data_IF_461603692513
#
_entry.id   IF_461603692513
#
_cell.length_a   1.000
_cell.length_b   1.000
_cell.length_c   1.000
_cell.angle_alpha   90.00
_cell.angle_beta   90.00
_cell.angle_gamma   90.00
#
_symmetry.space_group_name_H-M   'P 1'
#
loop_
_entity.id
_entity.type
_entity.pdbx_description
1 polymer ?
#
# COMPACT_ATOMS: atom_id res chain seq x y z
N UNK A 1 -18.07 39.85 -60.42
CA UNK A 1 -19.00 38.62 -60.01
C UNK A 1 -18.15 37.16 -59.94
N UNK A 2 -18.33 36.78 -59.07
CA UNK A 2 -17.45 35.53 -58.24
C UNK A 2 -18.73 35.09 -58.19
N UNK A 3 -18.98 33.53 -58.64
CA UNK A 3 -19.99 32.84 -58.29
C UNK A 3 -19.30 31.63 -57.38
N UNK A 4 -19.91 31.52 -56.22
CA UNK A 4 -19.45 30.71 -55.20
C UNK A 4 -19.91 29.35 -55.12
N UNK A 5 -18.87 28.15 -55.26
CA UNK A 5 -19.40 26.96 -55.07
C UNK A 5 -19.27 26.44 -53.59
N UNK A 6 -19.98 25.67 -52.96
CA UNK A 6 -20.26 24.52 -51.74
C UNK A 6 -18.87 23.65 -51.11
N UNK A 7 -18.74 24.33 -50.20
CA UNK A 7 -18.30 23.27 -49.21
C UNK A 7 -19.41 23.17 -47.61
N UNK A 8 -19.94 21.97 -47.83
CA UNK A 8 -19.66 20.71 -47.01
C UNK A 8 -19.49 21.14 -45.15
N UNK A 9 -21.15 21.74 -44.61
CA UNK A 9 -21.30 21.11 -43.72
C UNK A 9 -20.14 19.43 -43.20
N UNK A 10 -20.12 19.84 -41.94
CA UNK A 10 -19.38 19.47 -40.78
C UNK A 10 -18.88 19.77 -39.78
N UNK A 11 -18.88 21.30 -39.51
CA UNK A 11 -18.18 21.66 -38.63
C UNK A 11 -19.18 22.43 -36.80
N UNK A 12 -20.54 22.16 -36.89
CA UNK A 12 -21.83 23.09 -36.37
C UNK A 12 -22.50 22.05 -35.42
N UNK A 13 -21.90 20.36 -35.07
CA UNK A 13 -21.94 19.69 -33.98
C UNK A 13 -21.26 19.25 -33.35
N UNK A 14 -20.62 19.53 -32.53
CA UNK A 14 -19.79 19.33 -31.19
C UNK A 14 -19.55 20.55 -30.19
N UNK A 15 -20.20 21.17 -29.80
CA UNK A 15 -20.57 21.97 -28.58
C UNK A 15 -20.99 21.94 -27.83
N UNK A 16 -22.04 20.79 -27.89
CA UNK A 16 -23.25 20.45 -26.80
C UNK A 16 -23.40 19.14 -26.19
N UNK A 17 -22.06 18.77 -25.99
CA UNK A 17 -22.08 17.49 -24.86
C UNK A 17 -21.45 17.35 -23.88
N UNK A 18 -21.57 18.50 -23.49
CA UNK A 18 -20.13 18.59 -22.09
C UNK A 18 -21.27 19.12 -21.08
N UNK A 19 -22.95 18.62 -20.49
CA UNK A 19 -23.63 19.68 -19.27
C UNK A 19 -24.56 18.40 -18.93
N UNK A 20 -23.90 17.05 -18.41
CA UNK A 20 -25.13 16.47 -17.60
C UNK A 20 -23.93 16.19 -16.05
N UNK A 21 -23.04 16.91 -15.18
CA UNK A 21 -22.58 17.12 -14.35
C UNK A 21 -23.43 16.76 -13.20
N UNK A 22 -23.54 15.38 -13.19
CA UNK A 22 -24.22 14.80 -11.79
C UNK A 22 -23.91 15.62 -10.72
N UNK A 23 -24.84 16.21 -9.63
CA UNK A 23 -24.64 17.05 -8.74
C UNK A 23 -24.07 16.20 -7.07
N UNK A 24 -23.39 15.35 -7.45
CA UNK A 24 -23.47 14.11 -6.15
C UNK A 24 -22.34 13.73 -5.69
N UNK A 25 -20.99 13.95 -6.32
CA UNK A 25 -19.65 13.69 -6.03
C UNK A 25 -18.59 14.62 -6.35
N UNK A 26 -18.74 15.84 -6.16
CA UNK A 26 -17.79 16.73 -5.89
C UNK A 26 -17.78 17.84 -4.57
N UNK A 27 -17.46 16.62 -3.54
CA UNK A 27 -16.76 16.69 -2.35
C UNK A 27 -15.16 17.40 -2.69
N UNK A 28 -15.03 18.30 -3.64
CA UNK A 28 -13.79 19.26 -3.39
C UNK A 28 -12.34 18.36 -2.87
N UNK A 29 -11.30 17.77 -3.26
CA UNK A 29 -10.14 17.35 -2.69
C UNK A 29 -9.50 18.29 -1.67
N UNK A 30 -9.66 19.48 -1.94
CA UNK A 30 -9.51 20.94 -1.10
C UNK A 30 -10.05 21.08 0.25
N UNK A 31 -11.38 20.51 0.32
CA UNK A 31 -12.41 20.53 1.63
C UNK A 31 -11.98 19.20 2.14
N UNK A 32 -11.50 18.45 1.90
CA UNK A 32 -11.02 17.07 2.40
C UNK A 32 -9.44 17.29 2.76
N UNK A 33 -8.67 18.20 2.40
CA UNK A 33 -7.54 18.44 2.72
C UNK A 33 -7.24 19.87 3.87
N UNK A 34 -8.63 19.89 4.20
CA UNK A 34 -8.67 20.89 5.79
C UNK A 34 -8.53 20.37 6.92
N UNK A 35 -8.16 20.66 7.91
CA UNK A 35 -7.54 20.42 9.06
C UNK A 35 -9.03 20.12 9.79
N UNK A 36 -9.07 18.72 10.33
CA UNK A 36 -10.21 18.56 10.49
C UNK A 36 -10.62 18.13 11.71
N UNK A 37 -11.52 18.26 12.76
CA UNK A 37 -11.36 18.01 14.20
C UNK A 37 -12.48 17.49 14.84
N UNK A 38 -12.59 16.50 15.84
CA UNK A 38 -13.70 16.63 16.58
C UNK A 38 -13.75 15.16 17.42
N UNK A 39 -14.71 15.26 18.41
CA UNK A 39 -14.47 13.88 19.70
C UNK A 39 -14.81 12.79 18.73
N UNK A 40 -14.01 12.10 19.38
CA UNK A 40 -13.86 10.10 18.99
C UNK A 40 -14.19 9.57 20.24
N UNK A 41 -14.26 8.41 20.28
CA UNK A 41 -14.43 7.17 21.18
C UNK A 41 -13.33 6.63 20.83
N UNK A 42 -11.95 6.63 21.49
CA UNK A 42 -10.66 5.44 21.31
C UNK A 42 -10.80 4.64 22.52
N UNK A 43 -10.69 3.24 21.83
CA UNK A 43 -10.26 2.15 23.05
C UNK A 43 -9.53 1.98 23.41
N UNK A 44 -9.18 2.09 24.51
CA UNK A 44 -8.08 1.94 25.81
C UNK A 44 -7.39 0.49 25.94
N UNK A 45 -8.68 -0.11 26.78
CA UNK A 45 -8.04 -1.50 27.05
C UNK A 45 -9.08 -2.19 27.69
N UNK A 46 -8.95 -3.76 27.81
CA UNK A 46 -10.26 -4.17 28.70
C UNK A 46 -10.59 -3.10 29.46
N UNK A 47 -9.94 -2.79 30.46
CA UNK A 47 -10.36 -2.18 31.74
C UNK A 47 -10.69 -1.02 31.51
N UNK A 48 -10.29 0.05 30.78
CA UNK A 48 -10.97 1.16 30.29
C UNK A 48 -12.19 1.49 29.14
N UNK A 49 -11.87 0.26 28.37
CA UNK A 49 -13.12 0.47 27.35
C UNK A 49 -12.50 1.66 26.52
N UNK A 50 -13.99 2.07 25.94
CA UNK A 50 -14.21 3.26 25.23
C UNK A 50 -14.16 4.31 26.16
N UNK A 51 -13.29 5.47 25.05
CA UNK A 51 -13.00 6.34 26.30
C UNK A 51 -12.99 7.62 25.00
N UNK A 52 -13.75 9.04 25.41
CA UNK A 52 -13.92 10.20 24.54
C UNK A 52 -12.23 10.89 24.72
N UNK A 53 -11.98 10.91 23.34
CA UNK A 53 -10.96 11.75 23.29
C UNK A 53 -11.10 13.00 22.28
N UNK A 54 -10.09 14.00 21.59
CA UNK A 54 -10.39 14.69 21.01
C UNK A 54 -9.30 15.00 19.90
N UNK A 55 -9.63 14.47 18.29
CA UNK A 55 -8.76 14.11 17.45
C UNK A 55 -8.58 15.23 16.45
N UNK A 56 -7.50 15.53 16.10
CA UNK A 56 -7.01 16.75 15.18
C UNK A 56 -6.23 15.70 13.76
N UNK A 57 -6.56 15.57 13.08
CA UNK A 57 -6.45 15.27 11.47
C UNK A 57 -5.23 16.51 11.47
N UNK A 58 -4.05 16.61 11.03
CA UNK A 58 -3.64 17.59 10.64
C UNK A 58 -2.95 17.66 8.92
N UNK A 59 -3.53 17.58 7.78
CA UNK A 59 -3.35 17.27 6.38
C UNK A 59 -2.39 18.00 5.66
N UNK A 60 -1.69 18.96 6.71
CA UNK A 60 0.20 19.17 6.16
C UNK A 60 0.62 18.66 6.69
N UNK A 61 0.99 17.94 8.00
CA UNK A 61 2.02 17.18 8.44
C UNK A 61 1.54 15.40 8.18
N UNK A 62 0.51 15.31 7.60
CA UNK A 62 -0.22 13.98 7.25
C UNK A 62 -0.27 13.27 9.00
N UNK A 63 -0.58 13.90 9.75
CA UNK A 63 -0.22 13.40 11.41
C UNK A 63 -1.88 13.55 11.95
N UNK A 64 -2.80 12.23 12.50
CA UNK A 64 -3.45 12.42 13.38
C UNK A 64 -3.15 12.16 14.67
N UNK A 65 -3.28 13.40 15.26
CA UNK A 65 -3.23 13.48 16.57
C UNK A 65 -4.54 13.56 17.85
N UNK A 66 -4.35 12.76 18.73
CA UNK A 66 -5.10 13.08 20.30
C UNK A 66 -5.09 13.89 21.40
N UNK A 67 -6.05 14.60 21.73
CA UNK A 67 -5.92 14.76 23.42
C UNK A 67 -7.03 14.55 23.97
N UNK A 68 -6.50 14.89 25.16
CA UNK A 68 -8.01 14.31 26.67
C UNK A 68 -9.64 15.25 26.48
N UNK A 69 -9.11 16.12 25.88
CA UNK A 69 -10.19 17.64 26.05
C UNK A 69 -9.82 18.49 24.58
N UNK A 70 -10.81 19.05 24.12
CA UNK A 70 -11.20 20.02 23.47
C UNK A 70 -9.50 21.13 24.06
N UNK A 71 -9.58 21.45 25.42
CA UNK A 71 -9.03 22.54 25.91
C UNK A 71 -8.05 22.44 26.06
N UNK A 72 -7.18 21.20 25.84
CA UNK A 72 -5.87 21.08 26.15
C UNK A 72 -5.01 20.91 24.68
N UNK A 73 -5.91 21.47 23.91
CA UNK A 73 -5.32 22.23 22.03
C UNK A 73 -3.32 22.37 21.98
N UNK A 74 -3.00 23.28 23.63
CA UNK A 74 -2.05 23.93 23.65
C UNK A 74 -1.18 22.92 24.45
N UNK A 75 -1.54 21.70 25.28
CA UNK A 75 -0.98 20.74 25.64
C UNK A 75 0.32 20.23 24.54
N UNK A 76 0.90 19.41 24.80
CA UNK A 76 1.58 18.15 24.02
C UNK A 76 0.30 17.04 23.71
N UNK A 77 0.19 16.47 22.67
CA UNK A 77 -0.67 15.17 22.32
C UNK A 77 -0.27 14.26 22.81
N UNK A 78 -1.09 13.38 23.70
CA UNK A 78 -1.02 12.40 24.23
C UNK A 78 -0.66 10.93 23.62
N UNK A 79 -0.75 11.38 21.98
CA UNK A 79 -0.17 10.10 21.19
C UNK A 79 -0.61 11.21 19.55
N UNK A 80 0.30 10.58 18.46
CA UNK A 80 -0.48 10.74 17.46
C UNK A 80 0.43 9.55 16.72
N UNK A 81 -0.52 9.88 15.48
CA UNK A 81 0.08 8.09 14.11
C UNK A 81 0.05 9.30 13.10
N UNK A 82 1.73 8.60 11.87
CA UNK A 82 1.40 9.20 10.65
C UNK A 82 0.62 8.56 10.12
N UNK A 83 -0.46 8.93 8.76
CA UNK A 83 -1.20 8.64 8.15
C UNK A 83 -0.66 8.02 6.36
N UNK A 84 0.93 8.53 6.73
CA UNK A 84 1.65 7.99 5.71
C UNK A 84 2.15 6.59 5.62
N UNK A 85 1.22 5.43 4.19
CA UNK A 85 1.46 4.34 4.53
C UNK A 85 0.46 3.69 5.28
N UNK A 86 -0.25 5.13 6.71
CA UNK A 86 -1.59 3.93 7.49
C UNK A 86 -2.96 3.76 6.33
N UNK A 87 -3.30 2.80 6.86
CA UNK A 87 -4.44 1.72 6.56
C UNK A 87 -5.96 1.82 7.53
N UNK A 88 -6.40 2.69 6.68
CA UNK A 88 -7.82 2.55 7.37
C UNK A 88 -8.89 2.22 6.95
N UNK A 89 -9.47 0.94 7.94
CA UNK A 89 -10.32 -0.16 7.82
C UNK A 89 -11.42 0.30 8.64
N UNK A 90 -12.63 0.59 8.03
CA UNK A 90 -14.20 0.24 8.30
C UNK A 90 -14.46 -0.76 9.15
N UNK A 91 -15.11 -0.60 10.35
CA UNK A 91 -15.32 -1.58 11.13
C UNK A 91 -16.98 -2.29 9.98
N UNK A 92 -16.91 -4.00 9.64
CA UNK A 92 -18.34 -4.52 9.28
C UNK A 92 -18.86 -5.25 9.98
N UNK A 93 -18.39 -5.27 11.51
CA UNK A 93 -19.54 -5.48 12.83
C UNK A 93 -20.76 -4.40 13.37
N UNK A 94 -20.03 -2.98 13.10
CA UNK A 94 -21.08 -1.74 13.33
C UNK A 94 -20.61 -0.57 12.41
N UNK A 95 -21.55 0.24 12.54
CA UNK A 95 -21.10 1.29 10.91
C UNK A 95 -21.08 2.19 11.77
N UNK A 96 -20.09 2.25 12.81
CA UNK A 96 -19.78 3.61 13.60
C UNK A 96 -18.10 3.54 13.93
N UNK A 97 -17.87 2.13 13.95
CA UNK A 97 -16.33 2.11 14.36
C UNK A 97 -15.29 2.32 12.97
N UNK A 98 -14.33 2.35 13.57
CA UNK A 98 -13.11 2.20 12.30
C UNK A 98 -11.81 2.37 12.88
N UNK A 99 -10.70 1.46 12.35
CA UNK A 99 -9.23 1.49 12.79
C UNK A 99 -8.33 2.10 12.10
N UNK A 100 -7.48 2.84 12.40
CA UNK A 100 -6.66 3.43 11.48
C UNK A 100 -5.11 2.87 12.35
N UNK A 101 -4.30 2.19 10.93
CA UNK A 101 -3.38 1.01 11.56
C UNK A 101 -1.98 1.78 10.96
N UNK A 102 -1.24 1.96 11.86
CA UNK A 102 0.15 3.15 11.26
C UNK A 102 1.78 2.18 10.51
N UNK A 103 1.98 2.19 9.93
CA UNK A 103 3.26 1.61 9.52
C UNK A 103 4.20 0.76 10.72
N UNK A 104 4.28 2.49 11.18
CA UNK A 104 4.86 2.12 12.60
C UNK A 104 4.28 1.17 13.69
N UNK A 105 3.33 -0.02 13.41
CA UNK A 105 2.74 -0.57 14.24
C UNK A 105 1.86 -0.12 15.29
N UNK A 106 1.63 1.61 15.44
CA UNK A 106 0.59 1.98 16.25
C UNK A 106 -0.56 1.51 15.57
N UNK A 107 -1.93 1.16 16.26
CA UNK A 107 -3.26 1.64 15.85
C UNK A 107 -4.09 1.73 16.66
N UNK A 108 -5.06 2.53 16.26
CA UNK A 108 -6.37 3.49 16.67
C UNK A 108 -7.32 3.08 16.53
N UNK A 109 -8.23 2.27 17.00
CA UNK A 109 -9.39 1.92 17.59
C UNK A 109 -10.25 2.92 17.88
N UNK A 110 -11.49 3.28 16.41
CA UNK A 110 -11.63 4.52 16.70
C UNK A 110 -13.49 4.13 16.82
N UNK A 111 -14.51 5.04 17.13
CA UNK A 111 -15.77 5.22 17.23
C UNK A 111 -16.60 6.49 17.05
N UNK A 112 -16.95 6.68 15.84
CA UNK A 112 -17.68 8.19 15.56
C UNK A 112 -19.24 8.55 16.48
N UNK A 113 -19.94 8.96 16.19
CA UNK A 113 -21.37 9.45 16.88
C UNK A 113 -22.45 8.54 16.10
N UNK A 114 -21.92 9.08 14.86
CA UNK A 114 -22.98 8.32 13.86
C UNK A 114 -22.05 7.63 12.77
N UNK A 115 -22.85 6.80 11.99
CA UNK A 115 -21.98 5.91 10.64
C UNK A 115 -21.70 7.46 9.53
N UNK A 116 -22.56 7.99 9.27
CA UNK A 116 -22.07 9.64 8.14
C UNK A 116 -21.06 10.46 9.30
N UNK A 117 -20.63 10.57 10.46
CA UNK A 117 -19.50 10.91 10.94
C UNK A 117 -18.42 9.81 10.73
N UNK A 118 -18.94 8.86 10.93
CA UNK A 118 -17.78 7.84 10.35
C UNK A 118 -17.25 7.83 9.49
N UNK A 119 -18.06 7.94 8.62
CA UNK A 119 -18.10 7.80 6.40
C UNK A 119 -16.63 9.24 6.65
N UNK A 120 -17.09 10.72 7.25
CA UNK A 120 -16.49 12.00 7.06
C UNK A 120 -15.02 11.50 7.11
N UNK A 121 -14.55 11.24 8.66
CA UNK A 121 -13.60 10.94 9.43
C UNK A 121 -12.21 9.66 8.28
N UNK A 122 -13.17 8.67 7.78
CA UNK A 122 -12.42 7.65 6.58
C UNK A 122 -11.97 8.25 6.09
N UNK A 123 -13.55 8.95 5.15
CA UNK A 123 -12.90 9.58 3.73
C UNK A 123 -11.69 10.92 3.56
N UNK A 124 -11.52 11.92 5.07
CA UNK A 124 -10.75 12.10 5.20
C UNK A 124 -9.41 12.02 5.48
N UNK A 125 -9.32 11.02 6.41
CA UNK A 125 -7.92 10.25 6.73
C UNK A 125 -7.45 9.35 5.23
N UNK A 126 -8.11 8.75 4.86
CA UNK A 126 -8.29 8.19 3.43
C UNK A 126 -7.31 9.56 1.93
N UNK A 127 -7.99 10.20 2.07
CA UNK A 127 -7.09 11.49 1.56
C UNK A 127 -6.13 12.08 1.34
N UNK A 128 -6.02 12.15 3.12
CA UNK A 128 -4.67 12.69 3.54
C UNK A 128 -3.75 11.61 3.40
N UNK A 129 -4.15 10.57 3.73
CA UNK A 129 -3.25 9.29 3.36
C UNK A 129 -2.44 9.12 1.84
N UNK A 130 -3.45 9.19 1.52
CA UNK A 130 -3.16 9.28 -0.06
C UNK A 130 -2.25 10.09 -0.32
N UNK A 131 -2.40 11.56 0.27
CA UNK A 131 -1.80 12.59 -0.47
C UNK A 131 -0.30 12.34 0.06
N UNK A 132 -0.21 12.07 1.20
CA UNK A 132 1.17 11.72 2.22
C UNK A 132 1.65 10.36 1.40
N UNK A 133 1.25 9.45 1.05
CA UNK A 133 1.80 8.18 0.03
C UNK A 133 2.17 8.75 -1.30
N UNK A 134 1.37 9.63 -2.40
CA UNK A 134 1.51 10.48 -3.30
C UNK A 134 3.18 10.82 -3.42
N UNK A 135 3.03 12.10 -2.05
CA UNK A 135 4.07 12.87 -2.53
C UNK A 135 5.38 11.50 -1.65
N UNK A 136 5.36 10.46 -1.36
CA UNK A 136 6.56 9.49 -0.69
C UNK A 136 6.50 8.49 -1.79
N UNK A 137 5.16 8.21 -2.43
CA UNK A 137 5.20 7.37 -3.73
C UNK A 137 5.62 7.45 -4.92
N UNK A 138 6.41 8.46 -5.15
CA UNK A 138 6.90 8.16 -6.26
C UNK A 138 8.37 7.19 -6.18
N UNK A 139 8.50 6.49 -5.14
CA UNK A 139 9.64 5.68 -4.90
C UNK A 139 8.68 3.85 -4.17
N UNK A 140 7.52 3.75 -4.38
CA UNK A 140 7.37 2.34 -4.24
C UNK A 140 5.35 1.95 -4.59
N UNK A 141 5.07 1.80 -5.69
CA UNK A 141 4.00 1.25 -5.99
C UNK A 141 3.15 0.27 -4.93
N UNK A 142 2.39 0.23 -3.77
CA UNK A 142 1.61 -0.43 -3.42
C UNK A 142 0.61 -1.63 -3.75
N UNK A 143 1.14 -2.95 -3.23
CA UNK A 143 1.11 -4.33 -3.94
C UNK A 143 -0.05 -3.96 -3.52
N UNK A 144 -1.26 -5.20 -4.10
CA UNK A 144 -2.76 -5.40 -3.26
C UNK A 144 -2.85 -6.21 -2.69
N UNK A 145 -3.21 -6.47 -1.23
CA UNK A 145 -3.34 -7.26 -0.18
C UNK A 145 -3.29 -8.74 -0.62
N UNK A 146 -2.55 -9.43 -0.04
CA UNK A 146 -2.65 -11.04 -0.67
C UNK A 146 -3.60 -11.10 0.10
N UNK A 147 -5.07 -11.27 -0.12
CA UNK A 147 -5.99 -11.71 0.10
C UNK A 147 -7.14 -12.25 -0.78
N UNK A 148 -6.76 -13.23 -1.34
CA UNK A 148 -7.79 -14.26 -2.48
C UNK A 148 -6.58 -15.34 -3.35
N UNK A 149 -6.41 -16.44 -2.11
CA UNK A 149 -5.90 -17.79 -2.73
C UNK A 149 -6.46 -18.83 -2.39
N UNK A 150 -7.77 -18.27 -1.53
CA UNK A 150 -8.81 -19.24 -0.63
C UNK A 150 -10.05 -19.67 -1.64
N UNK A 151 -9.92 -20.72 -2.55
CA UNK A 151 -11.33 -20.96 -2.58
C UNK A 151 -12.11 -20.47 -3.56
N UNK A 152 -11.78 -20.79 -5.20
CA UNK A 152 -12.59 -20.77 -6.21
C UNK A 152 -12.61 -21.95 -7.27
N UNK A 153 -12.61 -23.11 -6.93
CA UNK A 153 -13.37 -24.49 -7.80
C UNK A 153 -14.17 -24.02 -8.70
N UNK A 154 -14.21 -23.65 -9.87
CA UNK A 154 -15.44 -23.52 -11.00
C UNK A 154 -14.43 -23.92 -12.09
N UNK A 155 -14.55 -25.17 -12.84
CA UNK A 155 -14.43 -25.49 -14.19
C UNK A 155 -14.65 -24.81 -15.23
N UNK A 156 -13.57 -24.41 -16.30
CA UNK A 156 -13.68 -23.66 -17.49
C UNK A 156 -11.93 -23.58 -18.04
N UNK A 157 -12.06 -24.25 -19.19
CA UNK A 157 -11.43 -24.13 -19.83
C UNK A 157 -10.44 -22.82 -20.67
N UNK A 158 -9.04 -22.08 -20.19
CA UNK A 158 -8.66 -21.49 -21.58
C UNK A 158 -8.85 -19.74 -21.02
N UNK A 159 -7.70 -19.24 -20.68
CA UNK A 159 -6.61 -18.01 -20.90
C UNK A 159 -6.85 -16.90 -20.23
N UNK A 160 -6.60 -16.70 -18.66
CA UNK A 160 -6.67 -15.78 -17.81
C UNK A 160 -5.23 -15.64 -16.97
N UNK A 161 -4.53 -16.75 -17.07
CA UNK A 161 -3.51 -16.79 -16.32
C UNK A 161 -2.01 -15.79 -16.07
N UNK A 162 -2.17 -14.81 -17.33
CA UNK A 162 -1.35 -13.94 -17.38
C UNK A 162 -0.86 -12.69 -16.66
N UNK A 163 -2.09 -12.25 -16.24
CA UNK A 163 -2.56 -11.10 -15.32
C UNK A 163 -1.71 -10.83 -14.07
N UNK A 164 -2.02 -11.95 -12.99
CA UNK A 164 -1.52 -11.72 -11.45
C UNK A 164 -0.21 -12.19 -12.03
N UNK A 165 0.69 -12.80 -13.05
CA UNK A 165 1.79 -13.32 -12.78
C UNK A 165 2.62 -12.10 -13.05
N UNK A 166 2.14 -11.08 -14.37
CA UNK A 166 2.70 -9.81 -14.59
C UNK A 166 3.03 -8.78 -13.42
N UNK A 167 1.54 -8.96 -12.74
CA UNK A 167 2.09 -7.78 -11.76
C UNK A 167 3.03 -8.20 -10.44
N UNK A 168 3.37 -9.63 -10.05
CA UNK A 168 4.17 -10.36 -9.23
C UNK A 168 5.66 -9.78 -10.11
N UNK A 169 6.12 -9.85 -11.40
CA UNK A 169 7.05 -9.38 -11.92
C UNK A 169 7.31 -8.35 -12.04
N UNK A 170 6.42 -7.33 -12.14
CA UNK A 170 6.73 -6.03 -12.05
C UNK A 170 7.09 -5.68 -10.41
N UNK A 171 6.43 -6.57 -9.79
CA UNK A 171 6.71 -5.95 -7.89
C UNK A 171 7.87 -6.61 -7.73
N UNK A 172 8.59 -7.76 -8.61
CA UNK A 172 9.97 -8.09 -8.15
C UNK A 172 11.15 -6.99 -9.32
N UNK A 173 10.95 -6.67 -9.91
CA UNK A 173 11.35 -5.49 -10.76
C UNK A 173 11.66 -3.99 -10.06
N UNK A 174 10.68 -3.64 -9.41
CA UNK A 174 10.37 -2.63 -8.98
C UNK A 174 11.77 -2.88 -7.21
N UNK A 175 11.41 -3.85 -7.02
CA UNK A 175 12.06 -4.33 -5.37
C UNK A 175 13.78 -4.13 -6.28
N UNK A 176 13.87 -5.44 -7.48
CA UNK A 176 15.27 -4.69 -7.56
C UNK A 176 16.08 -3.65 -8.15
N UNK A 177 15.47 -2.75 -8.52
CA UNK A 177 14.86 -1.25 -8.85
C UNK A 177 15.75 -0.30 -7.71
N UNK A 178 14.45 -0.79 -6.59
CA UNK A 178 14.75 -0.06 -5.29
C UNK A 178 16.46 -0.26 -4.78
N UNK A 179 16.44 -1.63 -4.89
CA UNK A 179 18.03 -2.33 -4.19
C UNK A 179 18.94 -1.74 -4.69
N UNK A 180 18.84 -2.26 -6.25
CA UNK A 180 20.20 -0.90 -7.16
C UNK A 180 20.33 0.51 -6.78
N UNK A 181 19.57 1.21 -6.55
CA UNK A 181 19.54 2.51 -5.80
C UNK A 181 20.04 2.62 -4.08
N UNK A 182 19.00 1.70 -3.68
CA UNK A 182 19.93 1.49 -2.37
C UNK A 182 21.66 1.41 -2.41
N UNK A 183 21.80 0.28 -3.00
CA UNK A 183 23.49 -0.03 -3.09
C UNK A 183 24.27 1.14 -3.75
N UNK A 184 23.65 1.94 -4.69
CA UNK A 184 24.32 2.97 -4.96
C UNK A 184 24.47 4.38 -3.80
N UNK A 185 23.30 4.37 -3.44
CA UNK A 185 23.78 5.50 -2.00
C UNK A 185 24.42 4.56 -0.88
N UNK A 186 24.43 3.84 -0.89
CA UNK A 186 25.67 3.05 0.18
C UNK A 186 26.85 2.67 -0.04
N UNK A 187 27.33 2.60 -1.93
CA UNK A 187 28.36 3.36 -2.07
C UNK A 187 28.80 4.25 -1.79
N UNK A 188 28.20 5.63 -2.22
CA UNK A 188 28.42 6.79 -2.07
C UNK A 188 28.71 7.05 -0.26
N UNK A 189 27.93 6.49 0.44
CA UNK A 189 28.04 6.99 1.73
C UNK A 189 29.74 6.34 2.15
N UNK A 190 29.82 5.18 1.70
CA UNK A 190 31.00 4.62 2.20
C UNK A 190 32.09 5.27 1.78
N UNK A 191 32.24 5.72 0.12
CA UNK A 191 33.36 6.76 0.01
C UNK A 191 33.35 7.99 0.57
N UNK A 192 32.52 8.84 1.47
CA UNK A 192 32.74 9.90 1.93
C UNK A 192 32.82 9.48 2.79
N UNK A 193 32.58 8.51 3.48
CA UNK A 193 33.28 8.14 5.07
C UNK A 193 34.49 7.71 4.64
N UNK A 194 35.35 7.07 3.76
CA UNK A 194 36.84 6.98 3.50
C UNK A 194 37.24 8.40 3.12
N UNK A 195 36.50 8.98 2.49
CA UNK A 195 37.10 10.72 1.93
C UNK A 195 37.70 11.23 3.58
N UNK A 196 36.78 10.95 5.07
CA UNK A 196 37.28 12.06 5.92
C UNK A 196 38.67 12.20 6.24
N UNK A 197 38.80 13.39 6.59
CA UNK A 197 40.35 13.33 6.96
C UNK A 197 41.22 12.63 8.13
N UNK A 198 41.94 12.09 8.28
CA UNK A 198 42.35 11.35 9.03
C UNK A 198 42.70 11.76 11.19
N UNK A 199 42.96 13.28 10.11
CA UNK A 199 42.39 14.40 11.82
C UNK A 199 41.54 15.06 11.59
N UNK A 200 40.56 15.17 13.16
CA UNK A 200 39.64 16.28 13.37
C UNK A 200 38.41 15.25 13.87
N UNK A 201 37.50 15.65 14.25
CA UNK A 201 36.21 15.64 15.33
C UNK A 201 36.11 14.02 15.10
N UNK A 202 35.53 13.75 13.31
CA UNK A 202 35.17 12.61 13.32
C UNK A 202 36.56 12.28 12.05
N UNK A 203 36.45 11.14 12.33
CA UNK A 203 37.44 9.98 11.96
C UNK A 203 37.13 8.68 10.96
N UNK A 204 37.55 8.46 10.01
CA UNK A 204 37.51 7.34 9.30
C UNK A 204 37.36 6.42 10.24
N UNK A 205 38.17 6.30 11.54
CA UNK A 205 37.67 5.13 12.27
C UNK A 205 37.57 5.00 12.84
N UNK A 206 35.83 6.13 13.05
CA UNK A 206 35.41 6.42 14.06
C UNK A 206 34.46 4.70 14.25
N UNK A 207 34.14 4.21 15.82
CA UNK A 207 33.37 3.01 15.61
C UNK A 207 31.88 3.04 15.29
N UNK A 208 31.28 3.96 15.40
CA UNK A 208 29.95 4.57 15.48
C UNK A 208 29.73 4.37 13.85
N UNK A 209 30.30 5.13 12.86
CA UNK A 209 30.79 5.28 11.38
C UNK A 209 31.15 3.96 11.04
N UNK A 210 32.08 2.96 11.50
CA UNK A 210 32.35 1.60 11.20
C UNK A 210 31.21 0.62 11.14
N UNK A 211 30.57 1.04 12.19
CA UNK A 211 29.03 0.11 12.51
C UNK A 211 28.45 0.48 11.53
N UNK A 212 27.89 1.88 11.50
CA UNK A 212 26.82 1.92 10.11
C UNK A 212 27.44 1.17 8.90
N UNK A 213 29.06 1.79 8.87
CA UNK A 213 28.94 0.76 6.92
C UNK A 213 28.49 -0.94 7.13
N UNK A 214 29.25 -1.33 8.57
CA UNK A 214 29.20 -2.63 8.31
C UNK A 214 27.35 -3.16 8.21
N UNK A 215 26.71 -2.87 9.00
CA UNK A 215 25.29 -2.95 9.29
C UNK A 215 24.39 -2.59 8.29
N UNK A 216 24.80 -1.28 7.25
CA UNK A 216 24.18 -1.00 6.13
C UNK A 216 24.64 -2.08 4.96
N UNK A 217 25.97 -2.65 4.69
CA UNK A 217 26.22 -3.69 3.98
C UNK A 217 25.62 -4.72 4.28
N UNK A 218 25.32 -5.22 5.76
CA UNK A 218 25.12 -6.92 6.09
C UNK A 218 23.28 -6.29 5.31
N UNK A 219 22.92 -5.54 5.72
CA UNK A 219 20.99 -4.88 5.38
C UNK A 219 20.87 -5.18 3.80
N UNK A 220 21.77 -4.82 3.41
CA UNK A 220 22.06 -4.63 1.83
C UNK A 220 21.74 -6.62 1.29
N UNK A 221 23.27 -6.89 1.49
CA UNK A 221 23.36 -8.20 1.34
C UNK A 221 21.97 -9.33 2.38
N UNK A 222 21.12 -8.99 2.93
CA UNK A 222 19.96 -9.79 3.82
C UNK A 222 19.05 -9.81 2.84
N UNK A 223 18.77 -8.13 2.18
CA UNK A 223 17.44 -7.65 1.71
C UNK A 223 17.64 -8.85 0.09
N UNK A 224 18.84 -8.71 -0.86
CA UNK A 224 19.64 -9.50 -1.73
C UNK A 224 19.28 -11.02 -1.46
N UNK A 225 19.50 -11.57 -0.21
CA UNK A 225 19.27 -12.67 0.11
C UNK A 225 17.96 -13.12 -0.09
N UNK A 226 17.09 -12.55 0.86
CA UNK A 226 16.07 -12.63 0.98
C UNK A 226 15.24 -12.13 -0.49
N UNK A 227 15.04 -11.35 -1.37
CA UNK A 227 14.88 -11.14 -2.63
C UNK A 227 15.11 -12.64 -3.59
N UNK A 228 16.34 -13.33 -3.46
CA UNK A 228 16.76 -14.56 -4.20
C UNK A 228 15.97 -15.69 -3.63
N UNK A 229 15.07 -15.77 -1.91
CA UNK A 229 15.01 -16.88 -1.86
C UNK A 229 13.83 -16.31 -2.25
N UNK A 230 12.27 -15.54 -2.17
CA UNK A 230 11.43 -15.20 -2.94
C UNK A 230 11.08 -15.50 -4.44
N UNK A 231 12.62 -15.43 -5.02
CA UNK A 231 12.13 -15.66 -6.23
C UNK A 231 12.29 -17.29 -6.68
N UNK A 232 13.35 -17.44 -6.32
CA UNK A 232 13.43 -19.27 -5.95
C UNK A 232 11.76 -20.04 -5.75
N UNK A 233 11.56 -19.29 -4.53
CA UNK A 233 9.88 -19.86 -4.16
C UNK A 233 9.01 -19.67 -5.02
N UNK A 234 8.93 -18.55 -5.70
CA UNK A 234 8.14 -18.26 -6.98
C UNK A 234 8.47 -19.01 -8.07
N UNK A 235 9.40 -19.50 -8.62
CA UNK A 235 9.40 -20.38 -9.65
C UNK A 235 8.88 -21.80 -9.10
N UNK A 236 9.42 -22.37 -8.29
CA UNK A 236 9.16 -23.51 -7.37
C UNK A 236 7.16 -23.92 -7.67
N UNK A 237 6.65 -22.73 -7.35
CA UNK A 237 5.09 -23.03 -7.58
C UNK A 237 5.03 -22.99 -8.98
N UNK A 238 5.65 -22.08 -10.04
CA UNK A 238 5.15 -22.73 -11.51
C UNK A 238 5.37 -23.68 -11.80
N UNK A 239 6.81 -24.56 -11.68
CA UNK A 239 6.98 -25.81 -12.15
C UNK A 239 6.35 -26.30 -11.72
N UNK A 240 5.52 -27.32 -10.09
CA UNK A 240 4.63 -27.80 -9.98
C UNK A 240 3.51 -27.76 -10.26
N UNK A 241 2.63 -26.83 -10.86
CA UNK A 241 1.76 -26.70 -11.60
C UNK A 241 1.89 -27.61 -13.14
N UNK A 242 3.17 -27.27 -13.52
CA UNK A 242 3.23 -27.69 -14.64
C UNK A 242 3.55 -29.33 -14.59
N UNK A 243 3.77 -30.18 -13.75
CA UNK A 243 4.26 -31.59 -13.17
C UNK A 243 2.96 -32.17 -12.97
N UNK A 244 1.58 -31.73 -12.59
CA UNK A 244 0.29 -32.48 -12.27
C UNK A 244 -0.54 -32.31 -13.69
N UNK A 245 -0.03 -32.21 -14.44
CA UNK A 245 -0.30 -32.41 -16.15
C UNK A 245 -0.30 -33.49 -16.74
N UNK A 246 0.54 -34.16 -16.29
CA UNK A 246 1.01 -35.55 -17.62
C UNK A 246 1.11 -36.90 -16.75
N UNK A 247 -0.11 -36.91 -16.38
CA UNK A 247 -0.10 -38.67 -16.25
C UNK A 247 -1.73 -38.89 -16.68
N UNK A 248 -1.77 -39.30 -18.09
CA UNK A 248 -2.64 -40.21 -18.94
C UNK A 248 -2.12 -40.68 -20.58
N UNK A 249 -1.37 -41.80 -20.16
CA UNK A 249 -1.70 -42.75 -21.34
C UNK A 249 -1.45 -44.22 -20.81
N UNK A 250 -2.16 -44.82 -21.44
CA UNK A 250 -2.23 -46.50 -21.26
C UNK A 250 -1.53 -47.04 -21.59
N UNK A 251 -1.62 -48.36 -20.72
CA UNK A 251 -1.26 -49.68 -21.31
C UNK A 251 -2.13 -50.87 -21.11
N UNK A 252 -2.99 -51.22 -21.58
CA UNK A 252 -3.67 -52.27 -21.72
C UNK A 252 -2.61 -53.63 -21.36
N UNK A 253 -3.02 -54.72 -20.72
CA UNK A 253 -2.59 -56.03 -21.09
C UNK A 253 -3.73 -56.87 -19.92
N UNK A 254 -4.19 -57.36 -20.60
CA UNK A 254 -4.92 -59.17 -20.25
C UNK A 254 -4.73 -59.68 -19.07
N UNK A 255 -5.04 -60.31 -18.11
CA UNK A 255 -5.02 -61.50 -18.03
C UNK A 255 -6.54 -62.22 -17.47
N UNK A 256 -7.41 -62.71 -17.86
CA UNK A 256 -8.03 -63.41 -17.21
C UNK A 256 -7.81 -64.65 -16.65
N UNK A 257 -8.43 -64.65 -15.02
CA UNK A 257 -8.54 -65.45 -14.43
C UNK A 257 -9.94 -66.33 -14.36
N UNK A 258 -10.91 -66.74 -14.69
CA UNK A 258 -12.01 -67.62 -14.66
C UNK A 258 -11.57 -68.48 -12.96
N UNK A 259 -12.44 -68.78 -12.13
CA UNK A 259 -13.33 -69.36 -11.00
C UNK A 259 -13.21 -70.44 -11.75
N UNK A 260 -13.08 -71.86 -10.87
CA UNK A 260 -13.98 -72.53 -10.26
C UNK A 260 -13.43 -73.07 -9.17
N UNK A 261 -14.60 -73.90 -8.24
CA UNK A 261 -14.53 -73.89 -6.90
C UNK A 261 -13.42 -75.15 -6.17
#
# INVERSE_FOLDING_TARGET
MKRSKKKSSISEHLDSVCNISDPRTDMSAEMMCQLYEGQLSKYTNVMKGWQYRWFILDPKTGILSYYLDEKERKQQPRGWVHLEAAVISPSDEDSNTFSVNSSNGESFKLRAQDARARQEWVNRLRAVSQLHASATGQINPLLPSREHLVLQKTGGPSGLQSSSSLALWDAFSAVREHLFHAEQKNFLLIRAMEDLPTTGEFKNVDPDLLMLKASSQAMLTALNQCLFILHQQSQDVFTSIKSKGSSKHDHSSSHSKKKFH
#
